data_IF_241962855189
#
_entry.id   IF_241962855189
#
_cell.length_a   1.000
_cell.length_b   1.000
_cell.length_c   1.000
_cell.angle_alpha   90.00
_cell.angle_beta   90.00
_cell.angle_gamma   90.00
#
_symmetry.space_group_name_H-M   'P 1'
#
loop_
_entity.id
_entity.type
_entity.pdbx_description
1 polymer ?
#
# COMPACT_ATOMS: atom_id res chain seq x y z
N UNK A 1 -2.14 -55.58 9.98
CA UNK A 1 -2.24 -53.74 10.43
C UNK A 1 -0.93 -52.78 10.69
N UNK A 2 -0.04 -53.50 10.98
CA UNK A 2 1.15 -52.46 10.79
C UNK A 2 1.31 -51.64 9.76
N UNK A 3 1.19 -52.14 8.14
CA UNK A 3 0.95 -51.73 7.28
C UNK A 3 -0.45 -50.04 7.03
N UNK A 4 -1.28 -50.39 7.55
CA UNK A 4 -2.09 -48.87 7.54
C UNK A 4 -2.12 -47.84 8.66
N UNK A 5 -1.11 -48.51 9.62
CA UNK A 5 -0.69 -47.38 10.43
C UNK A 5 0.27 -46.65 10.20
N UNK A 6 1.44 -47.47 9.00
CA UNK A 6 2.20 -46.48 8.47
C UNK A 6 2.23 -45.83 7.45
N UNK A 7 0.69 -46.19 6.60
CA UNK A 7 0.31 -45.41 5.73
C UNK A 7 -0.36 -44.17 6.32
N UNK A 8 -1.30 -44.29 7.30
CA UNK A 8 -1.52 -42.93 8.09
C UNK A 8 -0.58 -41.74 8.17
N UNK A 9 0.84 -42.41 9.30
CA UNK A 9 1.58 -41.58 9.20
C UNK A 9 2.13 -41.34 8.21
N UNK A 10 2.46 -42.13 7.33
CA UNK A 10 2.66 -40.59 5.93
C UNK A 10 2.06 -39.62 5.09
N UNK A 11 0.64 -40.33 5.86
CA UNK A 11 -0.28 -39.33 5.18
C UNK A 11 -0.44 -37.75 5.61
N UNK A 12 -0.43 -38.50 7.42
CA UNK A 12 -0.16 -37.17 8.17
C UNK A 12 0.81 -36.00 8.05
N UNK A 13 2.08 -36.64 8.14
CA UNK A 13 3.01 -36.34 8.14
C UNK A 13 3.41 -35.11 6.32
N UNK A 14 2.72 -35.97 5.31
CA UNK A 14 2.75 -35.34 4.25
C UNK A 14 1.60 -33.94 4.07
N UNK A 15 0.64 -34.19 4.43
CA UNK A 15 -0.48 -32.83 4.96
C UNK A 15 0.14 -32.04 5.79
N UNK A 16 0.33 -32.30 6.85
CA UNK A 16 1.06 -31.18 7.84
C UNK A 16 2.66 -30.67 7.09
N UNK A 17 3.08 -30.89 6.05
CA UNK A 17 4.30 -30.30 5.65
C UNK A 17 3.84 -29.52 4.91
N UNK A 18 2.91 -30.00 3.90
CA UNK A 18 1.69 -28.87 2.63
C UNK A 18 1.29 -27.80 3.58
N UNK A 19 0.54 -28.03 4.71
CA UNK A 19 0.02 -26.79 5.26
C UNK A 19 1.03 -25.86 5.87
N UNK A 20 2.22 -26.80 6.46
CA UNK A 20 3.21 -25.74 6.76
C UNK A 20 4.06 -25.13 5.82
N UNK A 21 4.19 -25.83 4.89
CA UNK A 21 4.52 -24.53 3.41
C UNK A 21 3.68 -23.64 3.40
N UNK A 22 2.36 -23.74 3.02
CA UNK A 22 1.08 -22.41 2.50
C UNK A 22 0.97 -21.55 3.91
N UNK A 23 1.36 -22.02 4.98
CA UNK A 23 1.41 -20.77 5.93
C UNK A 23 2.91 -20.07 5.92
N UNK A 24 3.71 -20.77 5.53
CA UNK A 24 4.78 -20.60 5.36
C UNK A 24 5.33 -19.13 4.45
N UNK A 25 4.86 -19.43 3.07
CA UNK A 25 4.55 -18.48 1.70
C UNK A 25 3.71 -17.63 2.06
N UNK A 26 2.53 -17.65 2.76
CA UNK A 26 1.33 -16.52 2.48
C UNK A 26 0.62 -17.77 1.70
N UNK A 27 -0.33 -17.89 1.74
CA UNK A 27 -2.12 -17.89 0.89
C UNK A 27 -2.31 -17.61 -0.43
N UNK A 28 -2.94 -17.53 -0.94
CA UNK A 28 -3.62 -16.82 -2.28
C UNK A 28 -4.13 -15.52 -1.99
N UNK A 29 -4.61 -15.74 -0.58
CA UNK A 29 -5.18 -14.05 -0.39
C UNK A 29 -4.05 -13.28 -0.33
N UNK A 30 -2.92 -13.58 0.39
CA UNK A 30 -1.65 -12.91 0.52
C UNK A 30 -1.30 -11.50 -1.12
N UNK A 31 -1.33 -12.58 -2.03
CA UNK A 31 -0.80 -11.95 -3.02
C UNK A 31 -1.85 -11.40 -3.71
N UNK A 32 -3.05 -11.52 -3.34
CA UNK A 32 -4.10 -10.18 -3.74
C UNK A 32 -4.14 -8.94 -2.71
N UNK A 33 -3.82 -9.03 -1.31
CA UNK A 33 -4.16 -7.87 -0.63
C UNK A 33 -2.09 -7.46 -0.77
N UNK A 34 -1.25 -7.78 -1.21
CA UNK A 34 0.11 -7.14 -1.67
C UNK A 34 -0.76 -6.46 -3.19
N UNK A 35 -1.11 -7.24 -3.97
CA UNK A 35 -1.81 -6.26 -4.76
C UNK A 35 -2.59 -5.15 -5.46
N UNK A 36 -3.58 -5.26 -4.24
CA UNK A 36 -4.15 -3.97 -3.75
C UNK A 36 -2.97 -2.80 -3.25
N UNK A 37 -2.60 -3.37 -2.27
CA UNK A 37 -1.48 -2.38 -1.39
C UNK A 37 -0.72 -1.93 -2.79
N UNK A 38 -0.08 -2.57 -3.33
CA UNK A 38 0.62 -2.06 -4.40
C UNK A 38 -0.07 -0.47 -5.73
N UNK A 39 -1.72 -0.82 -5.32
CA UNK A 39 -2.40 0.12 -6.51
C UNK A 39 -2.41 1.06 -5.12
N UNK A 40 -2.33 1.05 -3.99
CA UNK A 40 -2.63 2.66 -3.35
C UNK A 40 -1.16 2.69 -2.93
N UNK A 41 -0.07 2.28 -2.93
CA UNK A 41 0.98 2.97 -3.03
C UNK A 41 1.16 3.79 -4.53
N UNK A 42 1.01 3.08 -5.68
CA UNK A 42 0.78 4.13 -7.31
C UNK A 42 -0.10 5.39 -7.30
N UNK A 43 -1.07 5.22 -6.49
CA UNK A 43 -2.00 6.06 -6.65
C UNK A 43 -1.47 7.16 -5.41
N UNK A 44 -1.19 6.57 -4.39
CA UNK A 44 -0.53 7.82 -3.65
C UNK A 44 0.77 8.40 -4.18
N UNK A 45 2.16 7.97 -4.94
CA UNK A 45 2.74 8.16 -5.99
C UNK A 45 2.64 9.25 -7.28
N UNK A 46 1.12 9.13 -7.41
CA UNK A 46 0.47 9.79 -8.51
C UNK A 46 0.38 11.35 -8.00
N UNK A 47 -0.81 11.03 -6.75
CA UNK A 47 -0.85 12.27 -5.95
C UNK A 47 0.36 12.79 -5.54
N UNK A 48 1.49 12.43 -5.08
CA UNK A 48 2.69 13.05 -4.50
C UNK A 48 3.29 14.35 -5.90
N UNK A 49 3.23 13.45 -7.16
CA UNK A 49 3.75 14.13 -8.28
C UNK A 49 2.90 14.88 -8.60
N UNK A 50 1.64 15.13 -8.52
CA UNK A 50 0.72 16.01 -8.32
C UNK A 50 0.56 17.17 -7.39
N UNK A 51 0.70 17.12 -6.51
CA UNK A 51 1.04 18.12 -5.32
C UNK A 51 2.59 18.99 -5.42
N UNK A 52 3.26 18.03 -5.78
CA UNK A 52 4.94 18.61 -6.41
C UNK A 52 4.84 19.17 -7.63
N UNK A 53 4.23 19.25 -8.51
CA UNK A 53 3.57 20.39 -9.85
C UNK A 53 3.09 21.22 -8.85
N UNK A 54 1.98 21.41 -8.17
CA UNK A 54 1.11 22.23 -7.66
C UNK A 54 2.42 23.19 -6.77
N UNK A 55 2.50 22.78 -6.26
CA UNK A 55 4.21 23.14 -5.01
C UNK A 55 4.56 24.58 -5.80
N UNK A 56 5.30 23.88 -6.96
CA UNK A 56 6.41 24.20 -7.82
C UNK A 56 5.56 25.89 -8.80
N UNK A 57 4.17 25.43 -8.60
CA UNK A 57 3.48 26.45 -9.85
C UNK A 57 3.33 27.65 -8.30
N UNK A 58 2.80 27.47 -7.34
CA UNK A 58 2.41 27.82 -6.17
C UNK A 58 3.31 28.69 -5.89
N UNK A 59 4.35 28.19 -5.57
CA UNK A 59 5.72 28.93 -4.34
C UNK A 59 6.09 28.10 -3.22
N UNK A 60 4.74 27.01 -2.71
CA UNK A 60 4.27 26.40 -1.41
C UNK A 60 3.60 25.20 -1.56
N UNK A 61 3.59 24.59 0.03
CA UNK A 61 3.65 23.55 -0.08
C UNK A 61 1.72 23.23 -0.11
N UNK A 62 1.23 22.79 -1.01
CA UNK A 62 -0.29 22.78 -1.12
C UNK A 62 -0.90 20.87 -0.68
N UNK A 63 -1.71 20.70 -0.15
CA UNK A 63 -2.23 19.58 0.38
C UNK A 63 -3.80 19.33 -0.30
N UNK A 64 -4.64 20.45 -1.20
CA UNK A 64 -5.46 19.97 -2.00
C UNK A 64 -5.17 19.19 -3.33
N UNK A 65 -5.73 17.99 -3.62
CA UNK A 65 -4.58 17.06 -4.35
C UNK A 65 -5.93 17.14 -5.82
N UNK A 66 -6.92 18.13 -6.05
CA UNK A 66 -7.86 18.93 -6.86
C UNK A 66 -6.90 19.02 -8.24
N UNK A 67 -6.88 18.82 -9.79
CA UNK A 67 -6.04 18.47 -10.83
C UNK A 67 -6.29 20.29 -10.60
N UNK A 68 -5.54 21.14 -12.01
CA UNK A 68 -5.52 22.26 -12.22
C UNK A 68 -4.97 22.17 -13.78
N UNK A 69 -5.28 23.38 -14.18
CA UNK A 69 -5.09 23.81 -15.91
C UNK A 69 -3.37 23.55 -15.86
N UNK A 70 -2.82 24.27 -15.00
CA UNK A 70 -1.37 24.47 -14.55
C UNK A 70 -0.55 22.73 -14.59
N UNK A 71 -0.74 22.16 -13.95
CA UNK A 71 -1.15 20.69 -13.75
C UNK A 71 -2.12 19.94 -13.40
N UNK A 72 -2.08 19.52 -15.27
CA UNK A 72 -3.66 18.85 -15.38
C UNK A 72 -3.58 16.74 -15.15
N UNK A 73 -2.76 16.72 -14.29
CA UNK A 73 -2.68 15.37 -13.97
C UNK A 73 -4.17 14.83 -12.95
N UNK A 74 -4.61 13.48 -13.57
CA UNK A 74 -6.06 13.22 -12.52
C UNK A 74 -5.30 12.33 -11.98
N UNK A 75 -5.22 12.26 -11.18
CA UNK A 75 -4.41 10.61 -10.05
C UNK A 75 -5.89 10.30 -9.47
N UNK A 76 -6.14 8.92 -8.80
CA UNK A 76 -7.27 8.42 -8.22
C UNK A 76 -7.36 9.04 -7.10
N UNK A 77 -8.66 9.98 -6.62
CA UNK A 77 -8.24 10.17 -5.13
C UNK A 77 -8.81 9.25 -4.13
N UNK A 78 -9.50 8.60 -4.65
CA UNK A 78 -9.91 7.47 -3.52
C UNK A 78 -9.65 5.82 -4.21
N UNK A 79 -9.68 4.81 -3.34
CA UNK A 79 -8.90 3.85 -3.38
C UNK A 79 -10.55 2.97 -4.19
N UNK A 80 -9.98 2.13 -5.29
CA UNK A 80 -10.77 1.93 -6.53
C UNK A 80 -11.47 0.23 -5.35
N UNK A 81 -11.05 -0.29 -4.15
CA UNK A 81 -11.40 -1.25 -4.19
C UNK A 81 -12.46 -1.38 -2.83
N UNK A 82 -12.46 0.17 -2.20
CA UNK A 82 -13.00 0.71 -0.87
C UNK A 82 -13.90 1.65 -1.14
N UNK A 83 -13.58 2.56 -2.07
CA UNK A 83 -13.81 3.87 -2.55
C UNK A 83 -13.34 4.79 -1.07
N UNK A 84 -12.64 4.23 -0.43
CA UNK A 84 -12.26 5.26 0.79
C UNK A 84 -11.45 6.36 0.34
N UNK A 85 -11.73 7.90 1.05
CA UNK A 85 -10.77 9.09 -0.19
C UNK A 85 -9.37 9.44 0.35
N UNK A 86 -8.35 9.29 -0.34
CA UNK A 86 -6.91 8.91 0.67
C UNK A 86 -6.93 10.28 1.13
N UNK A 87 -6.17 9.98 2.32
CA UNK A 87 -6.10 11.58 3.38
C UNK A 87 -4.68 12.54 3.20
N UNK A 88 -4.48 13.47 2.53
CA UNK A 88 -3.68 14.52 2.87
C UNK A 88 -3.48 15.47 3.82
N UNK A 89 -1.99 15.02 4.52
CA UNK A 89 -1.99 15.86 5.48
C UNK A 89 -1.01 16.86 5.28
N UNK A 90 -0.70 17.95 5.78
CA UNK A 90 0.51 18.86 6.04
C UNK A 90 1.59 18.60 6.85
N UNK A 91 2.36 18.13 6.78
CA UNK A 91 3.21 18.24 7.97
C UNK A 91 4.66 19.64 7.65
N UNK A 92 5.05 20.40 8.28
CA UNK A 92 5.70 21.51 8.80
C UNK A 92 6.82 20.79 8.40
N UNK A 93 7.79 21.62 7.91
CA UNK A 93 8.01 22.89 6.96
C UNK A 93 7.29 22.36 5.59
N UNK A 94 7.71 21.63 4.68
CA UNK A 94 7.62 21.33 3.81
C UNK A 94 7.31 20.24 3.21
N UNK A 95 6.49 19.20 4.01
CA UNK A 95 6.37 17.67 4.18
C UNK A 95 4.94 17.36 3.79
N UNK A 96 4.33 16.36 3.07
CA UNK A 96 2.98 16.07 3.09
C UNK A 96 2.91 14.31 3.60
N UNK A 97 2.19 14.28 4.15
CA UNK A 97 1.40 13.06 4.54
C UNK A 97 0.37 12.31 3.79
N UNK A 98 0.85 11.21 3.25
CA UNK A 98 -0.61 10.42 2.36
C UNK A 98 -0.55 9.24 2.99
N UNK A 99 -2.07 9.26 2.99
CA UNK A 99 -2.59 7.76 3.66
C UNK A 99 -3.25 7.15 3.14
N UNK A 100 -3.38 5.62 2.95
CA UNK A 100 -4.52 5.04 2.69
C UNK A 100 -4.52 3.96 3.85
N UNK A 101 -5.34 3.00 3.31
CA UNK A 101 -6.05 1.70 3.79
C UNK A 101 -5.20 0.58 3.57
N UNK A 102 -3.70 0.31 4.02
CA UNK A 102 -3.08 -0.68 3.60
C UNK A 102 -3.64 -2.33 3.90
N UNK A 103 -3.92 -3.10 3.85
CA UNK A 103 -4.49 -4.37 3.97
C UNK A 103 -3.07 -5.01 4.93
N UNK A 104 -1.89 -5.00 4.44
CA UNK A 104 -0.16 -5.73 4.79
C UNK A 104 0.43 -5.22 5.62
N UNK A 105 1.25 -5.66 6.58
CA UNK A 105 1.58 -4.52 7.76
C UNK A 105 2.79 -4.15 7.20
N UNK A 106 3.47 -2.93 7.85
CA UNK A 106 4.34 -2.32 6.93
C UNK A 106 5.57 -2.42 6.91
N UNK A 107 6.00 -3.76 7.30
CA UNK A 107 7.16 -4.03 7.48
C UNK A 107 8.28 -4.22 6.24
N UNK A 108 8.32 -3.34 5.45
CA UNK A 108 8.70 -3.38 4.22
C UNK A 108 8.23 -2.29 3.51
N UNK A 109 7.62 -0.85 4.18
CA UNK A 109 7.32 0.40 3.29
C UNK A 109 7.73 1.61 4.19
N UNK A 110 7.86 2.24 3.27
CA UNK A 110 8.20 3.48 4.28
C UNK A 110 7.07 4.07 4.88
N UNK A 111 6.41 3.67 5.45
CA UNK A 111 5.12 3.84 5.49
C UNK A 111 4.71 4.13 7.38
N UNK A 112 4.55 4.36 8.33
CA UNK A 112 3.95 4.53 9.26
C UNK A 112 2.85 3.70 9.66
N UNK A 113 2.70 3.25 10.99
CA UNK A 113 1.66 2.14 11.79
C UNK A 113 0.65 2.70 11.16
N UNK A 114 -0.25 4.19 10.56
CA UNK A 114 -1.14 4.09 9.96
C UNK A 114 -1.29 3.90 8.67
N UNK A 115 -0.23 3.28 7.93
CA UNK A 115 -0.41 3.37 7.03
C UNK A 115 -0.22 4.67 5.82
N UNK A 116 0.42 5.75 6.27
CA UNK A 116 1.00 6.85 5.70
C UNK A 116 2.31 6.83 5.55
N UNK A 117 2.56 7.79 4.78
CA UNK A 117 3.81 8.22 3.91
C UNK A 117 3.92 9.30 3.77
N UNK A 118 5.00 9.72 4.44
CA UNK A 118 5.40 10.77 4.69
C UNK A 118 6.49 11.02 3.60
N UNK A 119 6.10 12.34 2.60
CA UNK A 119 6.81 12.98 1.21
C UNK A 119 7.53 14.91 1.32
N UNK A 120 8.80 15.00 1.21
CA UNK A 120 9.05 16.18 1.08
C UNK A 120 8.56 17.09 -0.27
N UNK A 121 8.16 17.68 -0.56
CA UNK A 121 7.75 18.58 -1.31
C UNK A 121 8.63 19.80 -2.11
N UNK A 122 9.33 19.42 -2.89
CA UNK A 122 10.63 20.34 -3.68
C UNK A 122 9.97 21.34 -4.15
N UNK A 123 10.22 23.19 -3.56
CA UNK A 123 9.82 24.36 -3.86
C UNK A 123 11.22 24.95 -4.33
N UNK A 124 11.29 24.37 -5.58
CA UNK A 124 12.55 24.96 -6.53
C UNK A 124 12.54 26.23 -6.93
#
# INVERSE_FOLDING_TARGET
>A
MARRWAVHGLTVLGVTVLVAGLVATGGPGQGRAEKRDRTRDNDLAQIETLLDCKAQQAGQVVVDPTPTEACPMTPRLADPFTAAPYRVELVPPDSVRLCADFEQPAEMSLRDEAGCRVGRIEIR
#
